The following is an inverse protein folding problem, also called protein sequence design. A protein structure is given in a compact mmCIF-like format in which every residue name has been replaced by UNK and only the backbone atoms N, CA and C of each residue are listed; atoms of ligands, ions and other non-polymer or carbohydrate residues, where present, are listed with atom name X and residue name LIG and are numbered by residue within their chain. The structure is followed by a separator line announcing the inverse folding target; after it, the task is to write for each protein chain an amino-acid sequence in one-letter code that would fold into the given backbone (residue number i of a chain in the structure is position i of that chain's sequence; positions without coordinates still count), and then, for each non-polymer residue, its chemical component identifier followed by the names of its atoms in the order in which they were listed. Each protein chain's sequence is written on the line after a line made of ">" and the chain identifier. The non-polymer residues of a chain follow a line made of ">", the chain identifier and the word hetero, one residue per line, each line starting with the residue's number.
data_IF_595212821435
#
_entry.id   IF_595212821435
#
_cell.length_a   1.000
_cell.length_b   1.000
_cell.length_c   1.000
_cell.angle_alpha   90.00
_cell.angle_beta   90.00
_cell.angle_gamma   90.00
#
_symmetry.space_group_name_H-M   'P 1'
#
loop_
_entity.id
_entity.type
_entity.pdbx_description
1 polymer ?
#
# COMPACT_ATOMS: atom_id res chain seq x y z
N UNK A 1 23.19 -5.07 -0.91
CA UNK A 1 23.64 -5.10 1.17
C UNK A 1 22.00 -4.61 1.71
N UNK A 2 20.97 -5.36 1.79
CA UNK A 2 19.74 -5.62 2.74
C UNK A 2 20.27 -5.37 4.24
N UNK A 3 19.84 -3.97 4.44
CA UNK A 3 20.04 -3.54 5.99
C UNK A 3 18.70 -4.36 6.18
N UNK A 4 18.74 -5.55 6.84
CA UNK A 4 17.45 -6.08 7.30
C UNK A 4 17.54 -5.25 9.36
N UNK A 5 16.91 -4.34 9.06
CA UNK A 5 16.05 -4.08 10.40
C UNK A 5 15.90 -5.26 11.57
N UNK A 6 16.56 -5.75 12.50
CA UNK A 6 16.24 -6.69 13.64
C UNK A 6 15.50 -5.65 14.19
N UNK A 7 14.05 -5.77 13.27
CA UNK A 7 12.97 -5.47 14.33
C UNK A 7 12.23 -6.59 14.60
N UNK A 8 11.75 -6.79 16.14
CA UNK A 8 10.94 -7.77 16.37
C UNK A 8 9.15 -7.53 15.79
N UNK A 9 9.13 -8.40 14.64
CA UNK A 9 8.24 -8.17 13.24
C UNK A 9 7.00 -8.82 14.61
N UNK A 10 7.31 -9.75 15.77
CA UNK A 10 6.19 -10.09 16.87
C UNK A 10 5.72 -8.90 17.53
N UNK A 11 6.69 -7.92 18.27
CA UNK A 11 6.15 -7.11 18.68
C UNK A 11 5.70 -5.80 18.18
N UNK A 12 6.08 -5.98 16.77
CA UNK A 12 5.32 -5.01 15.88
C UNK A 12 3.59 -4.96 15.43
N UNK A 13 3.77 -6.22 15.37
CA UNK A 13 2.41 -7.22 14.56
C UNK A 13 1.47 -6.96 15.93
N UNK A 14 1.72 -7.05 17.10
CA UNK A 14 1.09 -7.23 18.70
C UNK A 14 0.56 -5.36 18.08
N UNK A 15 1.36 -4.83 18.50
CA UNK A 15 1.01 -3.17 18.44
C UNK A 15 0.21 -2.47 17.67
N UNK A 16 0.24 -3.30 16.13
CA UNK A 16 -0.70 -3.12 15.18
C UNK A 16 -1.74 -3.67 15.17
N UNK A 17 -1.95 -4.72 15.48
CA UNK A 17 -3.22 -5.44 16.14
C UNK A 17 -3.86 -4.60 17.85
N UNK A 18 -3.14 -4.26 18.47
CA UNK A 18 -4.11 -3.89 19.30
C UNK A 18 -4.26 -2.24 19.78
N UNK A 19 -3.13 -1.36 19.24
CA UNK A 19 -3.16 0.19 19.44
C UNK A 19 -3.85 0.40 17.89
N UNK A 20 -3.80 -0.54 16.74
CA UNK A 20 -4.23 0.53 15.70
C UNK A 20 -5.66 0.10 15.04
N UNK A 21 -5.48 -1.82 15.06
CA UNK A 21 -6.10 -2.22 14.02
C UNK A 21 -8.07 -2.20 14.92
N UNK A 22 -7.50 -3.04 16.37
CA UNK A 22 -8.23 -2.81 17.15
C UNK A 22 -9.50 -2.14 17.92
N UNK A 23 -8.46 -0.99 18.04
CA UNK A 23 -8.51 0.52 18.50
C UNK A 23 -9.63 1.33 17.52
N UNK A 24 -9.45 1.54 15.92
CA UNK A 24 -9.95 2.16 15.11
C UNK A 24 -11.35 1.64 14.66
N UNK A 25 -11.30 0.00 14.88
CA UNK A 25 -12.67 -0.79 14.45
C UNK A 25 -13.52 -1.18 15.48
N UNK A 26 -13.17 -1.23 16.74
CA UNK A 26 -14.02 -0.44 17.91
C UNK A 26 -15.47 -0.19 17.94
N UNK A 27 -16.21 0.76 17.34
CA UNK A 27 -17.36 1.27 16.71
C UNK A 27 -17.97 0.24 16.12
N UNK A 28 -17.65 -0.75 15.17
CA UNK A 28 -18.02 -1.87 14.44
C UNK A 28 -18.41 -3.30 15.17
N UNK A 29 -17.93 -3.71 16.14
CA UNK A 29 -17.80 -4.62 16.68
C UNK A 29 -19.47 -5.62 16.69
N UNK A 30 -20.19 -4.96 16.43
CA UNK A 30 -21.86 -5.44 16.01
C UNK A 30 -22.09 -5.24 14.65
N UNK A 31 -20.75 -5.09 13.98
CA UNK A 31 -21.16 -5.46 12.56
C UNK A 31 -21.19 -7.06 12.31
N UNK A 32 -21.52 -7.27 11.44
CA UNK A 32 -22.02 -8.83 11.14
C UNK A 32 -20.53 -9.64 10.35
N UNK A 33 -19.69 -8.35 9.98
CA UNK A 33 -18.46 -8.94 9.09
C UNK A 33 -17.12 -8.66 9.89
N UNK A 34 -17.00 -7.99 11.47
CA UNK A 34 -16.60 -7.69 12.03
C UNK A 34 -15.22 -8.26 12.31
N UNK A 35 -15.62 -9.26 13.01
CA UNK A 35 -14.49 -10.43 12.80
C UNK A 35 -13.67 -11.31 11.68
N UNK A 36 -14.19 -11.28 10.74
CA UNK A 36 -13.85 -11.60 9.30
C UNK A 36 -13.10 -10.49 8.67
N UNK A 37 -13.42 -8.93 8.95
CA UNK A 37 -12.60 -7.95 8.59
C UNK A 37 -10.99 -7.79 9.63
N UNK A 38 -10.97 -7.69 10.90
CA UNK A 38 -10.25 -8.25 11.58
C UNK A 38 -9.18 -9.51 10.95
N UNK A 39 -9.69 -10.29 10.85
CA UNK A 39 -9.04 -11.24 10.38
C UNK A 39 -8.13 -11.15 9.17
N UNK A 40 -8.97 -10.57 8.17
CA UNK A 40 -8.64 -10.55 6.85
C UNK A 40 -7.35 -9.47 7.13
N UNK A 41 -7.60 -7.97 8.14
CA UNK A 41 -6.51 -7.10 8.21
C UNK A 41 -5.42 -7.79 9.09
N UNK A 42 -5.27 -8.65 9.80
CA UNK A 42 -4.14 -8.69 10.42
C UNK A 42 -3.83 -10.08 9.91
N UNK A 43 -4.33 -10.63 8.79
CA UNK A 43 -3.47 -11.06 7.56
C UNK A 43 -2.63 -11.00 6.71
N UNK A 44 -3.44 -9.67 6.34
CA UNK A 44 -2.75 -9.03 5.45
C UNK A 44 -1.23 -7.73 6.22
N UNK A 45 -1.66 -7.63 7.34
CA UNK A 45 -0.27 -6.99 8.18
C UNK A 45 0.92 -7.84 8.61
N UNK A 46 0.09 -9.02 8.63
CA UNK A 46 1.41 -10.14 8.85
C UNK A 46 1.89 -10.25 7.98
N UNK A 47 2.00 -10.85 6.78
CA UNK A 47 2.14 -10.87 5.18
C UNK A 47 3.13 -9.51 5.06
N UNK A 48 2.57 -8.50 4.82
CA UNK A 48 2.90 -7.01 4.49
C UNK A 48 4.39 -6.95 5.62
N UNK A 49 4.64 -7.46 6.85
CA UNK A 49 5.68 -7.24 7.89
C UNK A 49 6.86 -7.92 7.47
N UNK A 50 6.61 -9.28 6.86
CA UNK A 50 7.08 -10.65 6.29
C UNK A 50 7.84 -10.51 4.92
N UNK A 51 7.12 -9.15 3.85
CA UNK A 51 7.74 -8.79 2.95
C UNK A 51 8.37 -7.48 3.13
N UNK A 52 8.71 -7.24 4.09
CA UNK A 52 9.60 -5.92 4.10
C UNK A 52 8.99 -4.63 4.16
N UNK A 53 7.26 -4.50 4.08
CA UNK A 53 6.33 -3.60 3.70
C UNK A 53 5.80 -3.06 5.31
N UNK A 54 6.11 -1.99 5.47
CA UNK A 54 5.76 -1.24 6.67
C UNK A 54 4.50 -0.14 7.01
N UNK A 55 4.21 -0.30 5.55
CA UNK A 55 2.70 1.06 5.73
C UNK A 55 1.58 0.76 4.79
N UNK A 56 0.53 1.41 5.61
CA UNK A 56 -0.49 0.72 5.24
C UNK A 56 -1.29 2.11 5.36
N UNK A 57 -2.52 2.18 4.06
CA UNK A 57 -4.19 3.17 4.69
C UNK A 57 -4.73 2.41 5.08
N UNK A 58 -5.24 2.62 6.23
CA UNK A 58 -6.81 1.96 7.10
C UNK A 58 -7.71 2.95 6.98
N UNK A 59 -9.15 2.12 6.17
CA UNK A 59 -10.21 3.22 6.24
C UNK A 59 -11.60 2.55 6.68
N UNK A 60 -11.78 3.31 7.67
CA UNK A 60 -12.76 2.50 8.48
C UNK A 60 -14.48 3.42 7.90
N UNK A 61 -15.36 2.34 7.85
CA UNK A 61 -16.61 2.74 7.37
C UNK A 61 -17.66 2.02 7.93
N UNK A 62 -18.91 2.56 8.08
CA UNK A 62 -20.44 2.36 8.44
C UNK A 62 -20.21 0.75 8.71
N UNK A 63 -19.75 0.22 7.76
CA UNK A 63 -20.26 -1.41 7.68
C UNK A 63 -19.08 -2.52 7.75
N UNK A 64 -17.80 -1.95 7.52
CA UNK A 64 -16.48 -2.47 7.79
C UNK A 64 -15.45 -1.37 7.68
N UNK A 65 -14.28 -2.43 7.63
CA UNK A 65 -12.83 -1.87 7.30
C UNK A 65 -12.14 -2.25 6.02
N UNK A 66 -11.02 -1.86 5.81
CA UNK A 66 -10.40 -2.01 4.29
C UNK A 66 -8.93 -1.62 4.89
N UNK A 67 -7.89 -2.37 4.27
CA UNK A 67 -6.68 -2.21 5.01
C UNK A 67 -6.01 -2.23 3.27
N UNK A 68 -5.30 -0.74 3.20
CA UNK A 68 -4.58 -0.62 1.97
C UNK A 68 -3.45 -0.53 2.05
N UNK A 69 -2.57 -1.65 1.59
CA UNK A 69 -1.34 -1.84 1.47
C UNK A 69 -0.10 -0.66 0.93
N UNK A 70 0.63 -0.25 1.36
CA UNK A 70 0.71 1.33 0.69
C UNK A 70 2.36 0.72 -0.31
N UNK A 71 2.67 -0.24 -0.43
CA UNK A 71 3.48 -1.52 -1.04
C UNK A 71 2.76 -1.92 -2.62
N UNK A 72 1.37 -1.89 -2.87
CA UNK A 72 0.53 -1.45 -4.18
C UNK A 72 -0.42 -0.70 -4.56
N UNK A 73 -0.62 -1.01 -6.17
CA UNK A 73 -1.24 0.09 -6.83
C UNK A 73 -2.51 -0.18 -6.35
N UNK A 74 -3.42 1.13 -5.79
CA UNK A 74 -4.47 1.35 -5.73
C UNK A 74 -5.10 2.47 -6.10
N UNK A 75 -6.57 2.43 -6.55
CA UNK A 75 -7.19 3.36 -7.20
C UNK A 75 -7.54 4.21 -6.06
N UNK A 76 -7.85 5.83 -6.49
CA UNK A 76 -8.46 6.54 -5.58
C UNK A 76 -9.93 6.27 -5.35
N UNK A 77 -10.22 5.45 -6.19
CA UNK A 77 -11.71 4.88 -5.80
C UNK A 77 -11.65 3.93 -4.47
N UNK A 78 -10.80 3.28 -4.21
CA UNK A 78 -10.73 2.49 -2.69
C UNK A 78 -11.53 3.36 -1.82
N UNK A 79 -11.36 4.80 -1.67
CA UNK A 79 -11.46 5.71 -1.35
C UNK A 79 -13.26 5.93 -0.87
N UNK A 80 -14.05 5.19 -2.11
CA UNK A 80 -15.49 5.62 -2.20
C UNK A 80 -16.26 4.03 -2.19
N UNK A 81 -16.99 4.21 -1.34
CA UNK A 81 -17.96 3.02 -1.43
C UNK A 81 -19.03 3.21 -1.54
N UNK A 82 -20.02 2.89 -2.63
CA UNK A 82 -21.61 2.98 -2.66
C UNK A 82 -22.12 2.22 -1.01
N UNK A 83 -23.28 3.35 -0.77
CA UNK A 83 -23.71 2.66 0.45
C UNK A 83 -22.95 2.93 1.98
N UNK A 84 -22.04 3.86 1.69
CA UNK A 84 -21.50 4.01 3.13
C UNK A 84 -21.17 5.72 3.47
N UNK A 85 -21.79 6.07 4.16
CA UNK A 85 -21.96 7.50 4.59
C UNK A 85 -20.94 8.66 5.17
N UNK A 86 -20.17 7.44 6.50
CA UNK A 86 -18.73 7.94 6.86
C UNK A 86 -17.91 7.03 6.29
N UNK A 87 -16.71 7.67 6.61
CA UNK A 87 -15.52 7.49 6.68
C UNK A 87 -14.33 8.06 7.25
N UNK A 88 -13.90 7.03 7.90
CA UNK A 88 -12.25 7.24 8.74
C UNK A 88 -11.04 6.99 7.47
N UNK A 89 -10.19 7.66 8.00
CA UNK A 89 -9.07 7.36 7.15
C UNK A 89 -7.79 7.19 8.36
N UNK A 90 -6.97 6.40 7.90
CA UNK A 90 -5.68 6.58 9.06
C UNK A 90 -4.74 5.56 7.88
N UNK A 91 -3.75 6.50 8.12
CA UNK A 91 -2.03 6.68 7.87
C UNK A 91 -1.67 5.23 9.11
N UNK A 92 -1.40 4.52 8.74
CA UNK A 92 -0.20 3.82 9.91
C UNK A 92 1.09 3.29 9.41
N UNK A 93 2.23 3.40 10.24
CA UNK A 93 3.55 3.30 9.80
C UNK A 93 3.84 2.40 10.97
N UNK A 94 4.08 1.19 10.56
CA UNK A 94 4.56 0.08 11.48
C UNK A 94 5.36 0.07 12.40
N UNK A 95 6.68 0.40 11.87
CA UNK A 95 8.04 0.66 12.53
C UNK A 95 7.85 1.49 13.78
N UNK A 96 7.91 2.86 13.14
CA UNK A 96 7.69 3.73 14.17
C UNK A 96 6.61 4.03 14.75
N UNK A 97 5.40 2.78 14.72
CA UNK A 97 4.26 2.41 15.67
C UNK A 97 3.49 4.14 15.84
N UNK A 98 3.16 4.82 14.65
CA UNK A 98 2.58 6.00 14.47
C UNK A 98 1.56 5.64 13.65
N UNK A 99 0.26 6.26 14.05
CA UNK A 99 -0.81 6.18 13.25
C UNK A 99 -1.29 7.61 13.30
N UNK A 100 -2.03 7.87 12.06
CA UNK A 100 -2.41 9.44 11.72
C UNK A 100 -3.66 9.47 11.20
N UNK A 101 -4.56 9.91 11.35
CA UNK A 101 -5.94 10.05 11.18
C UNK A 101 -5.72 11.48 9.50
N UNK A 102 -6.04 10.96 8.19
CA UNK A 102 -6.32 11.63 7.12
C UNK A 102 -7.63 12.38 6.79
N UNK A 103 -7.59 13.52 6.21
CA UNK A 103 -8.63 13.89 5.38
C UNK A 103 -8.84 12.56 4.39
N UNK A 104 -9.75 12.83 3.45
CA UNK A 104 -9.81 11.84 2.69
C UNK A 104 -9.27 12.60 0.96
N UNK A 105 -9.09 13.25 1.16
CA UNK A 105 -8.03 14.62 0.23
C UNK A 105 -6.72 13.60 0.66
N UNK A 106 -5.80 13.83 1.48
CA UNK A 106 -4.64 13.37 1.99
C UNK A 106 -5.09 11.77 1.63
N UNK A 107 -5.36 11.13 1.95
CA UNK A 107 -5.70 9.49 1.66
C UNK A 107 -6.01 9.10 0.21
N UNK A 108 -6.17 10.07 -0.40
CA UNK A 108 -6.19 9.75 -2.12
C UNK A 108 -5.01 10.25 -2.62
N UNK A 109 -4.11 11.41 -1.81
CA UNK A 109 -3.08 11.85 -2.55
C UNK A 109 -1.69 10.33 -2.46
N UNK A 110 -2.16 10.06 -0.64
CA UNK A 110 -1.00 8.84 -0.72
C UNK A 110 -1.14 7.93 -1.17
N UNK A 111 -2.35 7.16 -1.77
CA UNK A 111 -2.72 6.00 -2.67
C UNK A 111 -1.99 6.11 -4.17
N UNK A 112 -2.77 7.55 -4.21
CA UNK A 112 -2.06 8.15 -5.76
C UNK A 112 -0.56 8.23 -6.10
N UNK A 113 0.43 8.11 -4.77
CA UNK A 113 1.86 8.37 -4.91
C UNK A 113 2.29 7.14 -5.56
N UNK A 114 1.64 5.96 -5.68
CA UNK A 114 1.98 4.72 -6.11
C UNK A 114 3.05 3.84 -4.66
N UNK A 115 3.77 2.91 -4.64
CA UNK A 115 4.65 2.02 -4.03
C UNK A 115 5.68 2.81 -4.21
N UNK A 116 6.63 2.60 -2.90
CA UNK A 116 7.46 3.26 -2.37
C UNK A 116 8.93 2.27 -2.81
N UNK A 117 9.74 3.28 -3.68
CA UNK A 117 11.12 2.81 -4.09
C UNK A 117 11.80 2.48 -3.59
N UNK A 118 11.84 2.50 -2.45
CA UNK A 118 13.11 1.72 -1.35
C UNK A 118 13.15 0.94 -1.10
N UNK A 119 12.19 -0.24 -2.23
CA UNK A 119 12.60 -1.83 -2.18
C UNK A 119 13.19 -2.35 -3.60
N UNK A 120 13.95 -1.40 -4.34
CA UNK A 120 15.00 -1.39 -5.18
C UNK A 120 16.31 -1.51 -4.89
N UNK A 121 16.73 -2.66 -5.13
CA UNK A 121 17.97 -2.64 -4.85
C UNK A 121 19.48 -2.16 -5.38
N UNK A 122 19.36 -2.22 -6.36
CA UNK A 122 20.04 -1.64 -7.94
C UNK A 122 21.25 -1.17 -7.89
N UNK A 123 22.47 -1.60 -8.47
CA UNK A 123 23.68 -1.51 -8.32
C UNK A 123 24.07 -0.88 -9.40
N UNK A 124 23.21 -0.84 -10.58
CA UNK A 124 23.07 -0.22 -12.19
C UNK A 124 21.91 -0.29 -12.59
N UNK A 125 21.68 0.73 -13.39
CA UNK A 125 20.29 1.46 -13.86
C UNK A 125 19.31 0.28 -14.88
N UNK A 126 19.96 -0.71 -15.95
CA UNK A 126 19.46 -1.40 -16.21
C UNK A 126 18.70 -2.94 -15.48
N UNK A 127 19.51 -3.21 -14.25
CA UNK A 127 18.97 -3.82 -13.23
C UNK A 127 17.92 -3.79 -12.55
N UNK A 128 18.03 -2.03 -12.03
CA UNK A 128 16.79 -1.15 -11.31
C UNK A 128 15.55 -1.72 -12.52
N UNK A 129 15.87 -1.14 -13.49
CA UNK A 129 14.45 -0.99 -14.75
C UNK A 129 14.06 -2.78 -14.65
N UNK A 130 14.97 -3.45 -14.98
CA UNK A 130 14.22 -4.92 -14.91
C UNK A 130 13.83 -5.24 -13.28
N UNK A 131 13.61 -5.31 -11.87
CA UNK A 131 13.39 -5.11 -10.63
C UNK A 131 12.15 -4.21 -10.61
N UNK A 132 12.24 -3.03 -11.42
CA UNK A 132 10.59 -2.56 -11.27
C UNK A 132 9.62 -3.05 -12.18
N UNK A 133 10.17 -3.13 -13.53
CA UNK A 133 9.64 -4.53 -14.20
C UNK A 133 8.73 -5.48 -14.27
N UNK A 134 9.58 -6.49 -13.36
CA UNK A 134 9.14 -7.45 -12.41
C UNK A 134 8.16 -7.21 -10.90
N UNK A 135 8.07 -6.00 -10.63
CA UNK A 135 7.34 -5.84 -9.27
C UNK A 135 6.28 -5.38 -10.03
N UNK A 136 6.44 -4.43 -11.32
CA UNK A 136 4.78 -3.92 -12.03
C UNK A 136 4.14 -5.44 -12.63
N UNK A 137 4.98 -6.46 -13.24
CA UNK A 137 4.09 -7.90 -13.36
C UNK A 137 3.50 -8.38 -12.33
N UNK A 138 4.44 -8.33 -11.34
CA UNK A 138 3.94 -9.16 -10.46
C UNK A 138 2.76 -8.12 -9.13
N UNK A 139 2.74 -7.28 -9.02
CA UNK A 139 1.72 -6.74 -8.41
C UNK A 139 0.48 -5.57 -8.71
N UNK A 140 0.82 -5.67 -10.32
CA UNK A 140 -0.35 -4.81 -11.35
C UNK A 140 -0.90 -5.40 -11.49
N UNK A 141 -0.77 -6.46 -12.85
CA UNK A 141 -1.41 -6.80 -13.56
C UNK A 141 -1.65 -8.48 -14.14
N UNK A 142 -2.39 -9.30 -14.22
CA UNK A 142 -2.52 -10.55 -14.98
C UNK A 142 -2.61 -10.55 -16.02
N UNK A 143 -2.23 -9.62 -17.17
CA UNK A 143 -2.62 -9.10 -18.68
C UNK A 143 -0.84 -9.25 -18.99
N UNK A 144 -0.70 -9.30 -20.09
CA UNK A 144 0.12 -9.34 -20.92
C UNK A 144 1.29 -8.68 -20.48
N UNK A 145 2.57 -9.57 -20.13
CA UNK A 145 3.61 -8.79 -19.31
C UNK A 145 4.04 -7.35 -19.89
N UNK A 146 4.26 -6.25 -19.39
CA UNK A 146 4.45 -5.04 -19.59
C UNK A 146 6.30 -4.79 -19.65
N UNK A 147 6.62 -4.39 -21.15
CA UNK A 147 8.35 -4.74 -21.37
C UNK A 147 8.93 -3.51 -21.02
N UNK A 148 7.99 -2.53 -21.01
CA UNK A 148 8.66 -1.08 -20.98
C UNK A 148 7.78 -0.39 -19.84
N UNK A 149 8.57 0.78 -19.14
CA UNK A 149 7.79 1.92 -17.97
C UNK A 149 6.71 2.61 -19.23
N UNK A 150 7.30 2.87 -21.07
CA UNK A 150 6.01 3.35 -21.73
C UNK A 150 4.69 2.05 -21.73
N UNK A 151 4.44 0.69 -21.29
CA UNK A 151 3.48 -0.14 -21.32
C UNK A 151 2.86 -0.15 -20.20
N UNK A 152 3.94 -0.08 -18.84
CA UNK A 152 3.03 0.01 -17.56
C UNK A 152 2.30 1.38 -17.26
N UNK A 153 2.84 2.23 -18.11
CA UNK A 153 1.67 3.54 -17.73
C UNK A 153 0.65 3.89 -18.72
N UNK A 154 0.75 3.13 -20.32
CA UNK A 154 -0.60 2.83 -20.54
C UNK A 154 -1.45 2.02 -19.83
N UNK A 155 -1.13 1.13 -19.50
CA UNK A 155 -1.99 0.08 -18.92
C UNK A 155 -2.22 0.90 -17.26
N UNK A 156 -1.73 1.65 -17.02
CA UNK A 156 -2.12 2.27 -15.67
C UNK A 156 -3.19 3.76 -16.25
N UNK A 157 -2.92 4.10 -17.36
CA UNK A 157 -3.95 5.18 -17.60
C UNK A 157 -5.44 4.24 -18.75
N UNK A 158 -5.43 2.82 -18.98
CA UNK A 158 -6.54 2.08 -19.50
C UNK A 158 -7.06 1.98 -18.18
N UNK A 159 -6.47 1.98 -17.07
CA UNK A 159 -7.04 1.33 -15.73
C UNK A 159 -7.63 2.46 -15.04
N UNK A 160 -6.88 3.46 -15.37
CA UNK A 160 -7.66 4.74 -14.37
C UNK A 160 -7.13 4.73 -12.73
N UNK A 161 -5.31 4.33 -12.85
CA UNK A 161 -5.02 4.05 -12.05
C UNK A 161 -3.87 5.13 -11.85
N UNK A 162 -4.34 6.31 -11.20
CA UNK A 162 -3.02 7.33 -11.60
C UNK A 162 -1.52 6.89 -10.58
N UNK A 163 -1.73 6.16 -9.73
CA UNK A 163 -0.70 5.44 -8.34
C UNK A 163 0.14 4.94 -9.69
N UNK A 164 0.14 4.57 -10.82
CA UNK A 164 0.29 4.18 -11.44
C UNK A 164 1.32 4.94 -12.60
N UNK A 165 0.72 5.79 -13.20
CA UNK A 165 1.62 6.57 -13.95
C UNK A 165 2.92 8.18 -13.03
N UNK A 166 2.09 8.12 -11.19
CA UNK A 166 2.61 8.96 -10.44
C UNK A 166 3.77 7.98 -10.08
N UNK A 167 4.36 6.81 -9.86
CA UNK A 167 4.99 5.83 -9.45
C UNK A 167 6.31 6.02 -11.01
N UNK A 168 6.03 5.97 -12.32
CA UNK A 168 6.38 5.43 -13.50
C UNK A 168 7.16 6.82 -13.14
N UNK A 169 6.77 8.14 -13.54
CA UNK A 169 7.57 9.66 -13.27
C UNK A 169 8.43 9.61 -12.07
N UNK A 170 8.24 8.58 -10.89
CA UNK A 170 9.36 8.51 -10.02
C UNK A 170 10.17 7.85 -9.89
N UNK A 171 9.76 6.76 -10.96
CA UNK A 171 10.95 6.22 -11.95
C UNK A 171 12.24 6.69 -12.32
N UNK A 172 11.53 7.26 -13.53
CA UNK A 172 12.11 8.26 -14.76
C UNK A 172 12.94 9.06 -13.89
N UNK A 173 12.20 10.07 -13.14
CA UNK A 173 13.12 10.80 -12.19
C UNK A 173 14.50 9.73 -11.57
N UNK A 174 14.41 9.30 -10.76
CA UNK A 174 15.27 8.48 -10.13
C UNK A 174 16.38 7.78 -11.14
N UNK A 175 16.39 7.03 -12.43
CA UNK A 175 16.75 6.51 -13.34
C UNK A 175 17.73 7.88 -14.20
N UNK A 176 17.33 9.09 -14.07
CA UNK A 176 17.63 10.19 -14.29
C UNK A 176 18.91 10.62 -13.74
N UNK A 177 18.82 10.16 -12.39
CA UNK A 177 19.51 10.57 -11.49
C UNK A 177 20.50 9.40 -10.57
N UNK A 178 20.28 8.77 -11.27
CA UNK A 178 21.74 7.38 -11.02
C UNK A 178 22.74 7.60 -12.43
N UNK A 179 23.71 7.76 -12.12
CA UNK A 179 25.03 7.99 -13.68
C UNK A 179 25.06 6.50 -13.65
#
# INVERSE_FOLDING_TARGET
>A
MNVYYDYDIESVFNWVKEHFILKHSASLVNSPWYDYDIEIDLRLVKQALINGNFEFLYVVRDHGTMLLLLSEFHSSRSLDWEGSESFEYYHCKMISKQGIKLTKKAAGELLDRGPLLNSFSAGSKNSYLKEILEFVNNKGFNFSPAKSLFDCKRIGDELNLPSMSNFIARVENHMLRMN
#
